data_IF_064419188977
#
_entry.id   IF_064419188977
#
_cell.length_a   1.000
_cell.length_b   1.000
_cell.length_c   1.000
_cell.angle_alpha   90.00
_cell.angle_beta   90.00
_cell.angle_gamma   90.00
#
_symmetry.space_group_name_H-M   'P 1'
#
loop_
_entity.id
_entity.type
_entity.pdbx_description
1 polymer ?
#
# COMPACT_ATOMS: atom_id res chain seq x y z
N UNK A 1 19.01 -13.43 5.68
CA UNK A 1 18.05 -12.54 6.68
C UNK A 1 16.42 -12.32 6.02
N UNK A 2 15.49 -12.43 6.75
CA UNK A 2 14.44 -12.23 6.21
C UNK A 2 13.79 -11.25 5.70
N UNK A 3 13.43 -11.25 4.59
CA UNK A 3 12.99 -9.83 3.58
C UNK A 3 12.37 -8.86 4.75
N UNK A 4 11.88 -7.87 5.30
CA UNK A 4 11.79 -6.52 5.93
C UNK A 4 10.08 -6.62 5.32
N UNK A 5 9.95 -6.65 4.51
CA UNK A 5 8.00 -6.14 3.54
C UNK A 5 8.02 -7.07 2.49
N UNK A 6 6.55 -7.15 2.45
CA UNK A 6 6.54 -8.29 1.34
C UNK A 6 6.53 -7.46 0.08
N UNK A 7 6.58 -7.71 -1.13
CA UNK A 7 6.29 -6.92 -2.70
C UNK A 7 4.96 -5.87 -2.59
N UNK A 8 5.26 -4.89 -3.21
CA UNK A 8 4.44 -4.07 -3.68
C UNK A 8 4.03 -4.98 -4.44
N UNK A 9 2.08 -4.36 -4.60
CA UNK A 9 1.90 -4.35 -5.72
C UNK A 9 0.61 -3.54 -6.22
N UNK A 10 0.22 -3.50 -7.80
CA UNK A 10 -0.61 -2.64 -8.16
C UNK A 10 -2.19 -2.96 -8.46
N UNK A 11 -3.17 -2.04 -7.46
CA UNK A 11 -4.73 -2.17 -8.15
C UNK A 11 -5.18 -1.13 -8.48
N UNK A 12 -6.29 -0.93 -9.03
CA UNK A 12 -7.17 -0.04 -9.63
C UNK A 12 -8.71 -0.44 -8.63
N UNK A 13 -9.11 0.56 -7.79
CA UNK A 13 -10.47 0.62 -7.84
C UNK A 13 -11.23 1.78 -8.45
N UNK A 14 -12.09 1.35 -9.34
CA UNK A 14 -12.76 1.65 -10.43
C UNK A 14 -11.34 2.46 -11.46
N UNK A 15 -11.15 3.60 -11.83
CA UNK A 15 -10.08 4.10 -12.14
C UNK A 15 -9.18 4.92 -11.24
N UNK A 16 -9.13 5.19 -10.07
CA UNK A 16 -8.37 5.30 -9.18
C UNK A 16 -7.12 4.02 -8.56
N UNK A 17 -6.06 4.37 -9.48
CA UNK A 17 -4.55 3.75 -8.87
C UNK A 17 -4.02 3.34 -7.47
N UNK A 18 -3.65 2.38 -6.90
CA UNK A 18 -3.51 2.47 -5.76
C UNK A 18 -2.34 1.47 -5.37
N UNK A 19 -0.95 1.65 -5.01
CA UNK A 19 0.06 0.91 -4.76
C UNK A 19 -0.53 0.39 -3.21
N UNK A 20 -0.34 -0.97 -3.41
CA UNK A 20 -0.60 -2.17 -1.95
C UNK A 20 0.84 -2.23 -1.36
N UNK A 21 1.27 -2.12 -0.14
CA UNK A 21 2.40 -2.19 0.72
C UNK A 21 1.59 -3.78 2.04
N UNK A 22 1.89 -4.85 1.85
CA UNK A 22 1.62 -5.63 2.57
C UNK A 22 2.77 -5.59 3.55
N UNK A 23 2.11 -5.67 5.14
CA UNK A 23 3.71 -4.27 5.71
C UNK A 23 3.91 -6.45 6.44
N UNK A 24 4.92 -6.39 6.61
CA UNK A 24 5.66 -7.47 7.89
C UNK A 24 5.94 -6.88 8.92
N UNK A 25 5.37 -7.07 9.93
CA UNK A 25 5.80 -6.36 11.71
C UNK A 25 5.58 -7.83 12.52
N UNK A 26 5.63 -7.21 13.68
CA UNK A 26 5.43 -8.50 14.99
C UNK A 26 4.08 -9.06 14.80
N UNK A 27 3.02 -8.44 14.84
CA UNK A 27 1.65 -8.71 14.08
C UNK A 27 1.67 -9.61 12.81
N UNK A 28 1.92 -10.65 12.83
CA UNK A 28 1.49 -11.46 11.24
C UNK A 28 0.70 -11.02 10.53
N UNK A 29 1.00 -10.37 9.39
CA UNK A 29 0.01 -9.99 7.88
C UNK A 29 -1.25 -11.02 7.90
N UNK A 30 -0.29 -12.53 7.62
CA UNK A 30 -0.81 -13.96 7.60
C UNK A 30 -2.06 -14.26 8.33
N UNK A 31 -2.38 -13.61 9.65
CA UNK A 31 -3.70 -14.17 10.47
C UNK A 31 -4.77 -13.47 10.51
N UNK A 32 -4.92 -12.32 9.62
CA UNK A 32 -6.16 -11.44 9.02
C UNK A 32 -6.41 -11.57 7.38
N UNK A 33 -5.12 -11.46 6.54
CA UNK A 33 -5.41 -11.86 5.01
C UNK A 33 -5.24 -13.59 4.80
N UNK A 34 -5.47 -14.04 4.55
CA UNK A 34 -5.43 -15.65 3.49
C UNK A 34 -4.58 -15.27 2.37
N UNK A 35 -3.01 -15.27 2.53
CA UNK A 35 -2.15 -15.47 1.23
C UNK A 35 -2.43 -16.86 -0.10
N UNK A 36 -3.37 -17.28 0.21
CA UNK A 36 -3.67 -18.43 -0.86
C UNK A 36 -5.44 -17.81 -1.61
N UNK A 37 -5.99 -17.12 -1.42
CA UNK A 37 -7.30 -15.76 -1.67
C UNK A 37 -6.27 -14.92 -2.39
N UNK A 38 -5.71 -15.06 -3.72
CA UNK A 38 -5.17 -13.94 -4.50
C UNK A 38 -5.86 -12.79 -4.05
N UNK A 39 -7.11 -12.26 -3.50
CA UNK A 39 -7.61 -10.97 -3.66
C UNK A 39 -7.93 -11.01 -2.15
N UNK A 40 -7.49 -11.33 -1.08
CA UNK A 40 -8.06 -10.89 0.20
C UNK A 40 -8.23 -9.93 0.61
N UNK A 41 -6.83 -9.18 0.42
CA UNK A 41 -6.67 -7.53 0.85
C UNK A 41 -7.62 -6.69 -0.19
N UNK A 42 -7.58 -7.52 -1.45
CA UNK A 42 -8.43 -6.51 -2.72
C UNK A 42 -9.84 -6.38 -2.42
N UNK A 43 -10.99 -7.40 -1.58
CA UNK A 43 -11.75 -7.46 -0.90
C UNK A 43 -12.17 -6.54 0.10
N UNK A 44 -10.83 -6.88 1.12
CA UNK A 44 -11.45 -5.39 2.05
C UNK A 44 -10.93 -3.86 1.89
N UNK A 45 -10.08 -3.97 0.74
CA UNK A 45 -9.99 -2.80 0.01
C UNK A 45 -11.45 -2.12 -0.63
N UNK A 46 -11.79 -2.95 -1.01
CA UNK A 46 -13.82 -2.67 -1.68
C UNK A 46 -14.23 -2.79 -0.56
N UNK A 47 -14.26 -3.14 0.20
CA UNK A 47 -15.45 -2.86 1.09
C UNK A 47 -14.85 -1.00 1.57
N UNK A 48 -13.77 -1.15 2.19
CA UNK A 48 -13.56 0.54 3.05
C UNK A 48 -13.51 1.24 1.89
N UNK A 49 -13.00 1.30 0.30
CA UNK A 49 -13.67 2.37 -0.48
C UNK A 49 -14.80 2.29 -0.59
N UNK A 50 -15.43 1.71 -0.68
CA UNK A 50 -17.04 1.31 -1.35
C UNK A 50 -18.08 2.32 -0.09
N UNK A 51 -17.64 2.57 1.14
CA UNK A 51 -17.94 2.70 2.79
C UNK A 51 -17.53 3.84 2.71
N UNK A 52 -15.89 4.41 2.65
CA UNK A 52 -15.37 5.41 2.50
C UNK A 52 -15.41 6.53 1.47
N UNK A 53 -16.24 6.11 0.29
CA UNK A 53 -16.15 7.16 -1.11
C UNK A 53 -15.78 8.17 -1.45
N UNK A 54 -16.19 8.84 -0.22
CA UNK A 54 -16.31 10.86 -0.79
C UNK A 54 -15.00 10.96 0.06
N UNK A 55 -14.52 10.76 1.26
CA UNK A 55 -12.52 10.53 1.10
C UNK A 55 -12.05 10.07 0.18
N UNK A 56 -11.97 8.81 0.43
CA UNK A 56 -10.98 8.10 -1.00
C UNK A 56 -11.11 8.52 -2.40
N UNK A 57 -12.16 9.23 -2.79
CA UNK A 57 -12.07 9.76 -3.93
C UNK A 57 -10.90 10.84 -4.11
N UNK A 58 -10.25 11.19 -3.43
CA UNK A 58 -9.63 12.49 -3.63
C UNK A 58 -8.33 12.26 -4.44
N UNK A 59 -7.76 13.32 -4.85
CA UNK A 59 -5.95 12.79 -5.01
C UNK A 59 -6.47 11.78 -6.63
N UNK A 60 -5.65 11.19 -7.13
CA UNK A 60 -4.80 10.71 -8.56
C UNK A 60 -4.57 9.64 -8.42
N UNK A 61 -3.69 9.12 -7.30
CA UNK A 61 -2.77 7.75 -6.55
C UNK A 61 -3.08 8.04 -5.28
N UNK A 62 -3.11 6.60 -4.74
CA UNK A 62 -2.57 6.16 -2.94
C UNK A 62 -1.60 5.09 -2.93
N UNK A 63 -1.29 5.53 -2.12
CA UNK A 63 -0.02 4.50 -1.57
C UNK A 63 -0.99 4.05 -0.38
N UNK A 64 -1.25 2.24 -0.16
CA UNK A 64 -1.70 1.91 1.05
C UNK A 64 -0.72 0.92 1.97
N UNK A 65 -0.94 1.31 3.34
CA UNK A 65 -0.10 0.08 3.76
C UNK A 65 -1.04 -0.55 4.79
N UNK A 66 -0.99 -2.10 4.51
CA UNK A 66 -1.79 -2.90 5.00
C UNK A 66 -1.28 -3.95 5.84
N UNK A 67 -1.71 -3.66 7.52
CA UNK A 67 -0.78 -4.36 8.23
C UNK A 67 -1.51 -4.67 9.35
N UNK A 68 -1.11 -5.53 10.33
CA UNK A 68 -2.04 -6.33 11.67
C UNK A 68 -1.24 -5.16 12.72
N UNK A 69 -2.93 -4.89 13.50
CA UNK A 69 -3.05 -4.68 14.69
C UNK A 69 -3.84 -5.53 15.74
N UNK A 70 -3.14 -6.02 16.54
CA UNK A 70 -3.53 -7.16 17.74
C UNK A 70 -5.17 -8.01 17.33
N UNK A 71 -4.83 -8.26 15.82
CA UNK A 71 -6.57 -9.36 15.10
C UNK A 71 -6.79 -8.06 14.33
N UNK A 72 -6.80 -7.05 14.25
CA UNK A 72 -7.81 -5.98 13.28
C UNK A 72 -6.82 -5.63 12.30
N UNK A 73 -7.31 -5.33 10.83
CA UNK A 73 -6.87 -5.22 9.64
C UNK A 73 -6.67 -3.54 9.30
N UNK A 74 -5.40 -3.11 9.44
CA UNK A 74 -5.51 -1.93 10.02
C UNK A 74 -4.84 -1.15 8.17
N UNK A 75 -5.31 -0.30 7.60
CA UNK A 75 -4.86 0.17 6.51
C UNK A 75 -4.62 1.82 6.74
N UNK A 76 -2.94 2.26 5.97
CA UNK A 76 -3.10 3.95 6.32
C UNK A 76 -3.05 3.92 4.73
N UNK A 77 -4.13 4.90 4.61
CA UNK A 77 -4.26 5.63 3.01
C UNK A 77 -3.36 6.50 2.83
N UNK A 78 -2.26 6.74 2.23
CA UNK A 78 -1.82 8.16 1.77
C UNK A 78 -2.23 8.57 0.51
N UNK A 79 -3.09 9.88 0.48
CA UNK A 79 -3.67 10.17 -0.20
C UNK A 79 -2.73 11.49 -1.30
N UNK A 80 -2.68 10.91 -2.59
CA UNK A 80 -1.41 11.89 -4.02
C UNK A 80 -2.41 12.17 -4.95
N UNK A 81 -2.19 13.78 -5.27
CA UNK A 81 -2.41 14.28 -5.78
C UNK A 81 -1.30 15.21 -7.04
N UNK A 82 -1.09 14.36 -8.16
CA UNK A 82 0.26 14.68 -8.55
C UNK A 82 -0.34 16.42 -9.34
N UNK A 83 -1.33 16.95 -9.37
CA UNK A 83 -1.68 18.38 -9.64
C UNK A 83 -1.25 19.25 -8.43
N UNK A 84 -1.88 19.02 -7.18
CA UNK A 84 -1.19 19.89 -6.25
C UNK A 84 0.75 19.90 -5.88
N UNK A 85 1.28 21.16 -6.95
CA UNK A 85 2.26 21.47 -7.08
C UNK A 85 2.85 22.37 -5.62
N UNK A 86 2.25 22.35 -4.63
CA UNK A 86 2.56 23.11 -3.50
C UNK A 86 4.09 22.80 -3.27
N UNK A 87 4.79 23.66 -2.31
CA UNK A 87 6.66 23.42 -2.07
C UNK A 87 6.27 21.95 -1.10
N UNK A 88 5.16 21.55 -0.81
CA UNK A 88 5.37 20.26 -0.20
C UNK A 88 5.48 18.93 -0.57
N UNK A 89 4.64 19.32 -1.82
CA UNK A 89 4.73 17.80 -2.91
C UNK A 89 3.32 17.26 -2.85
N UNK A 90 3.17 16.10 -3.58
CA UNK A 90 1.89 15.62 -3.89
C UNK A 90 1.23 15.35 -3.02
N UNK A 91 1.29 14.52 -1.83
CA UNK A 91 0.92 14.25 -0.54
C UNK A 91 -0.35 15.43 -0.05
N UNK A 92 -1.48 14.76 0.14
CA UNK A 92 -2.82 15.40 0.50
C UNK A 92 -3.03 15.47 2.13
N UNK A 93 -3.10 13.94 2.08
CA UNK A 93 -3.94 13.61 3.56
C UNK A 93 -3.41 12.27 3.40
N UNK A 94 -3.43 11.27 5.29
CA UNK A 94 -3.09 10.51 5.55
C UNK A 94 -4.05 10.14 6.41
N UNK A 95 -4.90 9.31 6.12
CA UNK A 95 -6.14 8.13 6.64
C UNK A 95 -6.11 6.96 7.50
N UNK A 96 -6.16 6.55 8.89
CA UNK A 96 -5.42 5.64 9.37
C UNK A 96 -7.30 4.65 9.01
N UNK A 97 -7.31 3.40 9.29
CA UNK A 97 -8.54 2.95 8.85
C UNK A 97 -8.54 1.07 9.86
N UNK A 98 -9.12 1.12 10.80
CA UNK A 98 -9.01 -0.14 11.46
C UNK A 98 -10.14 -1.20 11.08
N UNK A 99 -10.22 -2.31 10.51
CA UNK A 99 -10.70 -2.77 9.72
C UNK A 99 -11.64 -1.63 8.85
N UNK A 100 -12.83 -1.15 8.50
CA UNK A 100 -13.49 -0.56 7.53
C UNK A 100 -13.95 0.62 8.56
N UNK A 101 -13.39 0.99 9.63
CA UNK A 101 -13.75 2.42 9.90
C UNK A 101 -12.46 3.38 10.12
N UNK A 102 -12.69 4.54 10.46
CA UNK A 102 -11.61 5.46 10.28
C UNK A 102 -11.43 5.31 11.79
N UNK A 103 -9.74 5.59 12.08
CA UNK A 103 -9.31 5.16 13.11
C UNK A 103 -8.39 6.53 13.68
N UNK A 104 -8.36 7.56 14.85
CA UNK A 104 -7.23 8.47 14.95
C UNK A 104 -6.99 7.85 15.86
N UNK A 105 -6.54 7.05 17.06
CA UNK A 105 -6.07 6.39 18.04
C UNK A 105 -5.12 5.25 17.59
N UNK A 106 -5.02 5.37 16.24
CA UNK A 106 -3.45 3.91 15.97
C UNK A 106 -2.59 4.64 15.12
N UNK A 107 -1.38 4.35 15.31
CA UNK A 107 -0.31 5.05 14.59
C UNK A 107 -0.07 4.53 12.80
N UNK A 108 1.02 4.67 12.39
CA UNK A 108 1.33 4.76 10.94
C UNK A 108 2.17 2.92 11.17
N UNK A 109 1.90 1.94 10.60
CA UNK A 109 2.28 0.74 10.45
C UNK A 109 3.86 0.22 11.29
N UNK A 110 4.39 1.04 10.17
CA UNK A 110 6.29 0.69 10.98
C UNK A 110 6.93 2.00 10.26
N UNK A 111 8.45 2.10 10.91
CA UNK A 111 8.93 2.67 10.68
C UNK A 111 9.35 1.93 8.75
N UNK A 112 9.25 1.18 8.84
CA UNK A 112 9.70 0.65 7.02
C UNK A 112 8.56 1.17 6.21
N UNK A 113 7.55 1.30 6.35
CA UNK A 113 6.75 2.31 5.70
C UNK A 113 7.20 3.74 5.48
N UNK A 114 7.94 4.21 6.38
CA UNK A 114 8.13 5.58 6.00
C UNK A 114 9.65 5.43 5.23
N UNK A 115 10.26 4.64 4.88
CA UNK A 115 11.59 3.85 3.85
C UNK A 115 11.32 4.04 2.93
N UNK A 116 9.84 3.03 2.69
CA UNK A 116 8.73 2.70 1.62
C UNK A 116 8.63 4.30 0.98
N UNK A 117 7.89 5.09 1.91
CA UNK A 117 7.53 6.47 1.54
C UNK A 117 8.22 6.91 0.60
N UNK A 118 9.53 7.42 1.63
CA UNK A 118 10.54 8.02 0.94
C UNK A 118 11.19 7.59 -0.44
N UNK A 119 11.15 6.02 -0.91
CA UNK A 119 11.50 5.65 -1.83
C UNK A 119 10.40 5.86 -2.94
N UNK A 120 9.28 5.11 -2.55
CA UNK A 120 8.62 5.96 -3.21
C UNK A 120 8.30 7.37 -4.35
N UNK A 121 8.69 8.51 -3.12
CA UNK A 121 9.38 9.87 -3.85
C UNK A 121 10.23 10.00 -4.75
N UNK A 122 11.27 9.39 -4.71
CA UNK A 122 12.39 9.36 -5.72
C UNK A 122 12.14 8.22 -6.66
N UNK A 123 11.82 7.93 -6.50
CA UNK A 123 10.88 6.98 -7.78
C UNK A 123 10.04 7.70 -8.90
N UNK A 124 8.85 8.25 -7.79
CA UNK A 124 7.63 9.13 -8.78
C UNK A 124 8.51 10.02 -9.43
N UNK A 125 9.50 11.11 -8.61
CA UNK A 125 10.55 12.11 -8.96
C UNK A 125 11.02 11.81 -10.74
N UNK A 126 11.32 10.21 -10.60
CA UNK A 126 12.19 9.61 -11.64
C UNK A 126 11.23 9.16 -12.55
N UNK A 127 10.47 9.10 -12.80
CA UNK A 127 9.74 8.30 -13.44
C UNK A 127 8.78 9.81 -14.14
N UNK A 128 8.27 10.41 -13.63
CA UNK A 128 7.50 11.63 -14.11
C UNK A 128 6.28 11.49 -14.54
N UNK A 129 5.67 10.38 -15.24
CA UNK A 129 4.42 9.48 -15.67
C UNK A 129 3.59 8.80 -14.96
N UNK A 130 2.46 9.10 -14.07
CA UNK A 130 1.67 8.66 -13.16
C UNK A 130 1.18 6.91 -13.50
N UNK A 131 1.12 7.13 -14.74
CA UNK A 131 0.49 5.52 -15.24
C UNK A 131 1.38 4.80 -15.38
N UNK A 132 2.85 4.90 -15.78
CA UNK A 132 4.25 4.15 -15.63
C UNK A 132 4.47 3.98 -14.32
N UNK A 133 4.50 5.04 -13.32
CA UNK A 133 4.99 5.01 -12.21
C UNK A 133 4.22 4.28 -10.88
N UNK A 134 2.66 4.12 -11.38
CA UNK A 134 1.71 3.30 -10.72
C UNK A 134 1.84 1.71 -10.69
N UNK A 135 2.55 1.59 -11.66
CA UNK A 135 2.91 0.03 -12.10
C UNK A 135 4.24 -0.83 -11.63
N UNK A 136 3.19 -1.10 -10.57
CA UNK A 136 4.13 -2.49 -9.79
C UNK A 136 4.77 -3.35 -10.84
N UNK A 137 4.70 -4.15 -11.66
CA UNK A 137 5.35 -4.72 -12.47
C UNK A 137 6.30 -4.57 -13.10
N UNK A 138 6.35 -3.36 -13.48
CA UNK A 138 7.57 -2.67 -14.05
C UNK A 138 8.52 -1.33 -13.36
N UNK A 139 8.25 -0.86 -12.64
CA UNK A 139 8.57 -0.11 -12.14
C UNK A 139 8.36 -0.29 -10.19
N UNK A 140 9.48 -0.85 -10.03
CA UNK A 140 9.49 -1.01 -8.14
C UNK A 140 10.52 0.25 -7.48
N UNK A 141 10.32 1.01 -6.15
CA UNK A 141 11.50 1.79 -5.61
C UNK A 141 12.83 0.84 -5.55
N UNK A 142 13.45 1.61 -5.36
CA UNK A 142 15.32 0.73 -5.43
C UNK A 142 15.24 0.96 -3.36
N UNK A 143 14.95 0.01 -2.84
CA UNK A 143 15.12 -0.14 -1.71
C UNK A 143 16.82 0.17 -0.87
N UNK A 144 17.36 0.13 0.31
CA UNK A 144 18.37 0.14 0.58
C UNK A 144 18.94 -1.17 1.01
N UNK A 145 20.20 -1.78 0.70
CA UNK A 145 20.37 -3.12 1.18
C UNK A 145 20.27 -3.78 2.35
N UNK A 146 19.99 -4.94 1.68
CA UNK A 146 19.10 -5.39 3.30
C UNK A 146 17.59 -5.11 3.67
N UNK A 147 16.72 -4.48 2.92
CA UNK A 147 15.52 -3.96 3.13
C UNK A 147 14.80 -3.94 2.07
N UNK A 148 15.32 -4.76 0.63
CA UNK A 148 14.57 -5.16 -0.07
C UNK A 148 13.12 -5.94 -0.19
N UNK A 149 12.02 -5.66 -0.50
CA UNK A 149 11.06 -6.28 -1.05
C UNK A 149 11.49 -7.63 -1.70
N UNK A 150 11.88 -8.76 -0.90
CA UNK A 150 11.98 -9.81 -1.87
C UNK A 150 11.08 -11.05 -2.39
N UNK A 151 9.99 -11.13 -1.47
CA UNK A 151 8.70 -12.02 -1.17
C UNK A 151 7.56 -11.58 -1.42
N UNK A 152 6.84 -12.03 -2.14
CA UNK A 152 5.26 -11.95 -2.53
C UNK A 152 4.38 -12.02 -1.43
N UNK A 153 3.25 -11.63 -1.11
CA UNK A 153 2.41 -11.62 -0.08
C UNK A 153 1.62 -13.00 -0.22
N UNK A 154 1.24 -12.85 -2.17
CA UNK A 154 0.27 -13.53 -2.80
C UNK A 154 1.01 -15.15 -2.35
N UNK A 155 0.68 -16.58 -2.70
CA UNK A 155 1.51 -17.52 -2.66
C UNK A 155 0.46 -17.67 -4.28
N UNK A 156 1.50 -17.77 -5.45
CA UNK A 156 0.75 -18.39 -6.22
C UNK A 156 0.54 -19.41 -6.11
N UNK A 157 -0.86 -19.72 -6.58
CA UNK A 157 -1.29 -21.56 -7.13
C UNK A 157 0.01 -21.98 -7.68
N UNK A 158 0.65 -23.08 -7.78
CA UNK A 158 1.47 -23.56 -8.78
C UNK A 158 0.39 -24.58 -9.20
N UNK A 159 -0.83 -23.97 -9.88
CA UNK A 159 -1.00 -24.42 -10.89
C UNK A 159 0.22 -25.04 -11.93
N UNK A 160 0.45 -26.49 -12.15
CA UNK A 160 1.54 -26.97 -12.41
C UNK A 160 1.49 -27.20 -13.82
N UNK A 161 2.92 -27.28 -14.50
CA UNK A 161 2.58 -26.51 -16.04
C UNK A 161 1.83 -26.71 -16.97
#
# INVERSE_FOLDING_TARGET
>A
MAARQYKPFSYKWKSLPLIIYPVKDENPLLDIFDPQDNSSIQKHLVQLYSKHSKVLSKGNYHILFVWNLEGHRMTNVWIHDMTNWSDSGPLLECVTFRDIEVCDDAGIASGDSVIALGREEELRRKVGDLQKYVNRENYIPIFPKGMEPVEDFYKRNKSRP
#
